data_IF_870115864580
#
_entry.id   IF_870115864580
#
_cell.length_a   1.000
_cell.length_b   1.000
_cell.length_c   1.000
_cell.angle_alpha   90.00
_cell.angle_beta   90.00
_cell.angle_gamma   90.00
#
_symmetry.space_group_name_H-M   'P 1'
#
loop_
_entity.id
_entity.type
_entity.pdbx_description
1 polymer ?
#
# COMPACT_ATOMS: atom_id res chain seq x y z
N UNK A 1 -20.78 -16.04 -6.82
CA UNK A 1 -19.99 -14.89 -5.27
C UNK A 1 -20.46 -13.38 -5.74
N UNK A 2 -20.04 -12.72 -6.75
CA UNK A 2 -19.93 -11.20 -6.89
C UNK A 2 -21.54 -10.87 -7.31
N UNK A 3 -22.42 -11.98 -7.65
CA UNK A 3 -23.71 -11.45 -7.99
C UNK A 3 -24.48 -11.24 -6.55
N UNK A 4 -23.91 -12.37 -5.89
CA UNK A 4 -24.87 -12.65 -4.26
C UNK A 4 -24.19 -11.81 -3.56
N UNK A 5 -22.84 -11.09 -4.09
CA UNK A 5 -22.75 -9.99 -2.83
C UNK A 5 -23.83 -8.66 -2.48
N UNK A 6 -24.82 -8.15 -3.59
CA UNK A 6 -25.53 -7.52 -3.76
C UNK A 6 -26.75 -7.13 -2.67
N UNK A 7 -26.80 -8.84 -2.62
CA UNK A 7 -27.80 -8.93 -1.58
C UNK A 7 -27.41 -9.45 -0.09
N UNK A 8 -26.14 -9.15 0.35
CA UNK A 8 -25.56 -9.38 1.23
C UNK A 8 -25.67 -7.92 2.11
N UNK A 9 -26.28 -8.10 3.39
CA UNK A 9 -25.83 -7.10 4.48
C UNK A 9 -24.94 -7.17 5.22
N UNK A 10 -24.11 -6.16 4.90
CA UNK A 10 -22.43 -6.40 5.53
C UNK A 10 -21.62 -5.21 4.96
N UNK A 11 -20.02 -5.64 5.14
CA UNK A 11 -19.05 -5.23 4.59
C UNK A 11 -18.29 -6.10 3.35
N UNK A 12 -17.53 -5.94 2.53
CA UNK A 12 -16.66 -7.21 2.07
C UNK A 12 -15.95 -8.16 2.31
N UNK A 13 -15.48 -8.07 3.86
CA UNK A 13 -14.90 -8.56 4.73
C UNK A 13 -15.58 -9.92 5.30
N UNK A 14 -17.03 -9.67 6.20
CA UNK A 14 -18.02 -10.18 6.49
C UNK A 14 -18.42 -10.86 5.40
N UNK A 15 -18.67 -10.68 3.95
CA UNK A 15 -19.02 -11.38 3.18
C UNK A 15 -18.10 -12.64 2.57
N UNK A 16 -17.04 -11.23 2.32
CA UNK A 16 -15.84 -13.08 2.30
C UNK A 16 -15.50 -13.78 3.73
N UNK A 17 -15.76 -13.10 4.71
CA UNK A 17 -15.53 -14.69 5.71
C UNK A 17 -17.11 -15.50 5.69
N UNK A 18 -18.51 -15.19 5.43
CA UNK A 18 -19.49 -16.08 5.21
C UNK A 18 -19.35 -17.09 4.16
N UNK A 19 -18.15 -16.61 3.00
CA UNK A 19 -18.63 -17.69 1.91
C UNK A 19 -16.94 -18.45 2.10
N UNK A 20 -16.30 -18.38 2.89
CA UNK A 20 -14.65 -18.65 3.12
C UNK A 20 -14.08 -18.34 1.93
N UNK A 21 -14.06 -17.49 1.72
CA UNK A 21 -13.00 -16.77 0.46
C UNK A 21 -11.92 -15.70 0.71
N UNK A 22 -10.60 -15.91 0.41
CA UNK A 22 -10.00 -14.62 0.43
C UNK A 22 -10.81 -13.26 0.13
N UNK A 23 -10.45 -12.45 1.35
CA UNK A 23 -10.49 -11.04 0.44
C UNK A 23 -10.20 -10.46 -0.91
N UNK A 24 -8.48 -10.91 -1.17
CA UNK A 24 -7.38 -10.61 -1.76
C UNK A 24 -8.19 -11.36 -3.62
N UNK A 25 -8.57 -12.91 -3.21
CA UNK A 25 -9.46 -13.29 -4.46
C UNK A 25 -10.67 -12.67 -4.91
N UNK A 26 -11.67 -12.13 -4.11
CA UNK A 26 -12.76 -11.40 -3.79
C UNK A 26 -12.22 -10.00 -4.85
N UNK A 27 -11.68 -8.88 -4.56
CA UNK A 27 -11.11 -8.00 -5.57
C UNK A 27 -10.48 -8.43 -6.70
N UNK A 28 -9.53 -9.65 -6.71
CA UNK A 28 -9.59 -10.46 -8.03
C UNK A 28 -10.32 -10.52 -9.13
N UNK A 29 -11.60 -11.38 -8.44
CA UNK A 29 -12.62 -11.36 -9.82
C UNK A 29 -13.64 -9.50 -10.10
N UNK A 30 -13.22 -8.87 -8.89
CA UNK A 30 -14.04 -8.00 -9.37
C UNK A 30 -13.62 -7.24 -9.99
N UNK A 31 -12.31 -6.73 -10.06
CA UNK A 31 -11.92 -6.33 -11.41
C UNK A 31 -11.52 -6.79 -12.40
N UNK A 32 -11.45 -8.02 -12.26
CA UNK A 32 -11.50 -8.84 -13.89
C UNK A 32 -12.88 -8.58 -14.16
N UNK A 33 -14.07 -8.29 -13.84
CA UNK A 33 -15.53 -8.10 -14.40
C UNK A 33 -15.74 -7.00 -14.55
N UNK A 34 -15.07 -5.70 -13.98
CA UNK A 34 -15.15 -4.23 -14.54
C UNK A 34 -13.91 -4.28 -15.85
N UNK A 35 -13.35 -5.38 -16.03
CA UNK A 35 -12.56 -5.01 -17.45
C UNK A 35 -13.50 -5.47 -18.38
N UNK A 36 -14.49 -6.48 -17.99
CA UNK A 36 -15.25 -6.82 -19.71
C UNK A 36 -16.56 -6.00 -20.13
N UNK A 37 -16.99 -5.08 -18.81
CA UNK A 37 -18.10 -4.75 -19.08
C UNK A 37 -17.55 -2.57 -19.96
N UNK A 38 -16.66 -2.60 -20.03
CA UNK A 38 -16.47 -0.94 -21.20
C UNK A 38 -15.88 -1.70 -22.33
N UNK A 39 -16.99 -1.62 -23.49
CA UNK A 39 -15.97 -1.93 -24.93
C UNK A 39 -15.23 -0.51 -25.40
N UNK A 40 -15.00 0.38 -24.79
CA UNK A 40 -14.46 1.78 -24.98
C UNK A 40 -12.85 1.99 -24.64
N UNK A 41 -12.55 1.19 -23.91
CA UNK A 41 -11.17 1.33 -23.27
C UNK A 41 -10.29 0.74 -23.93
N UNK A 42 -9.11 0.95 -24.74
CA UNK A 42 -8.35 0.26 -25.58
C UNK A 42 -8.31 -1.42 -25.30
N UNK A 43 -8.65 -2.38 -25.41
CA UNK A 43 -8.15 -3.46 -25.61
C UNK A 43 -6.59 -3.61 -25.03
N UNK A 44 -6.61 -3.92 -24.37
CA UNK A 44 -5.16 -4.00 -23.35
C UNK A 44 -5.30 -5.54 -23.48
N UNK A 45 -4.78 -6.02 -24.53
CA UNK A 45 -3.91 -7.16 -24.66
C UNK A 45 -4.79 -8.48 -23.75
N UNK A 46 -4.77 -9.68 -23.87
CA UNK A 46 -5.02 -11.11 -23.39
C UNK A 46 -4.10 -11.30 -22.80
N UNK A 47 -2.98 -10.81 -21.84
CA UNK A 47 -1.95 -11.24 -21.08
C UNK A 47 -2.61 -11.49 -19.74
N UNK A 48 -2.62 -12.67 -19.54
CA UNK A 48 -3.60 -13.26 -17.65
C UNK A 48 -2.47 -12.06 -17.11
N UNK A 49 -1.09 -11.85 -17.12
CA UNK A 49 -0.28 -10.81 -16.87
C UNK A 49 -0.84 -9.37 -16.15
N UNK A 50 -1.70 -9.18 -16.79
CA UNK A 50 -1.81 -7.24 -16.89
C UNK A 50 -2.67 -7.19 -15.87
N UNK A 51 -2.55 -7.66 -14.22
CA UNK A 51 -3.44 -7.23 -12.90
C UNK A 51 -3.46 -5.73 -13.05
N UNK A 52 -5.00 -4.87 -12.41
CA UNK A 52 -4.48 -3.84 -12.20
C UNK A 52 -3.56 -3.50 -10.93
N UNK A 53 -3.46 -5.09 -10.05
CA UNK A 53 -3.13 -5.01 -8.87
C UNK A 53 -1.77 -4.97 -9.36
N UNK A 54 -1.18 -3.90 -8.23
CA UNK A 54 0.76 -3.33 -8.59
C UNK A 54 0.77 -4.48 -7.12
N UNK A 55 2.12 -4.96 -7.43
CA UNK A 55 2.50 -6.05 -7.13
C UNK A 55 3.18 -4.88 -5.63
N UNK A 56 2.84 -5.01 -4.97
CA UNK A 56 3.53 -4.28 -3.72
C UNK A 56 4.31 -5.35 -3.12
N UNK A 57 5.79 -5.59 -3.51
CA UNK A 57 7.17 -6.11 -3.08
C UNK A 57 7.07 -5.51 -1.66
N UNK A 58 6.43 -6.39 -0.94
CA UNK A 58 6.67 -6.32 0.86
C UNK A 58 8.37 -5.99 0.93
N UNK A 59 8.96 -5.10 0.45
CA UNK A 59 9.93 -4.85 0.94
C UNK A 59 9.70 -4.83 2.30
N UNK A 60 9.38 -5.31 3.15
CA UNK A 60 9.75 -5.21 5.02
C UNK A 60 10.76 -4.71 5.10
N UNK A 61 10.92 -3.38 5.29
CA UNK A 61 12.32 -2.59 5.35
C UNK A 61 12.04 -3.65 6.82
N UNK A 62 13.30 -4.48 6.70
CA UNK A 62 14.11 -4.66 7.99
C UNK A 62 14.46 -2.96 8.20
N UNK A 63 14.08 -2.61 9.60
CA UNK A 63 14.32 -1.70 10.11
C UNK A 63 16.04 -2.15 10.50
N UNK A 64 17.05 -1.39 9.35
CA UNK A 64 17.88 -1.27 9.24
C UNK A 64 18.57 -0.26 10.75
N UNK A 65 18.66 -1.15 12.09
CA UNK A 65 19.54 -0.36 13.02
C UNK A 65 20.76 -0.44 12.64
N UNK A 66 20.89 0.92 11.80
CA UNK A 66 21.97 1.15 11.78
C UNK A 66 22.69 1.48 12.61
N UNK A 67 23.37 1.38 13.38
CA UNK A 67 24.09 1.30 14.87
C UNK A 67 25.41 3.03 14.45
N UNK A 68 24.40 3.82 14.22
CA UNK A 68 25.00 5.00 14.18
C UNK A 68 24.45 5.78 15.46
N UNK A 69 25.66 6.26 16.34
CA UNK A 69 25.08 7.06 17.63
C UNK A 69 23.79 8.22 17.77
N UNK A 70 23.69 8.88 16.14
CA UNK A 70 22.58 9.99 16.25
C UNK A 70 21.59 9.04 15.79
N UNK A 71 20.95 8.80 16.78
CA UNK A 71 19.38 8.50 16.21
C UNK A 71 18.59 9.56 15.94
N UNK A 72 18.15 10.07 15.15
CA UNK A 72 16.76 10.92 15.32
C UNK A 72 15.64 10.10 15.27
N UNK A 73 14.88 11.11 16.04
CA UNK A 73 14.04 10.53 16.78
C UNK A 73 12.21 10.99 16.96
N UNK A 74 11.64 10.51 16.13
CA UNK A 74 10.16 11.40 15.77
C UNK A 74 9.10 10.39 16.59
N UNK A 75 8.44 11.68 17.06
CA UNK A 75 7.65 11.26 17.93
C UNK A 75 5.64 10.97 16.91
N UNK A 76 5.66 10.05 16.64
CA UNK A 76 4.17 9.82 16.01
C UNK A 76 2.75 10.43 16.70
N UNK A 77 3.18 10.56 17.46
CA UNK A 77 1.92 10.90 18.86
C UNK A 77 1.98 13.21 18.77
N UNK A 78 3.02 13.49 19.24
CA UNK A 78 2.99 14.70 18.66
C UNK A 78 3.29 15.45 17.47
N UNK A 79 4.15 14.73 16.54
CA UNK A 79 4.58 15.00 15.46
C UNK A 79 6.29 15.33 15.45
N UNK A 80 6.42 15.50 16.52
CA UNK A 80 7.74 16.36 16.32
C UNK A 80 9.02 15.23 16.22
N UNK A 81 10.20 15.83 15.49
CA UNK A 81 11.43 15.53 15.02
C UNK A 81 12.56 16.23 15.35
N UNK A 82 12.86 15.26 16.48
CA UNK A 82 14.01 15.52 16.79
C UNK A 82 15.58 15.34 16.66
N UNK A 83 15.96 16.21 16.92
CA UNK A 83 17.95 15.91 16.59
C UNK A 83 19.25 15.90 17.52
N UNK A 84 20.06 15.23 17.07
CA UNK A 84 20.73 14.74 18.24
C UNK A 84 21.99 16.32 18.09
N UNK A 85 22.51 16.93 19.20
CA UNK A 85 22.81 18.13 19.69
C UNK A 85 24.14 18.34 18.65
N UNK A 86 24.84 17.31 17.74
CA UNK A 86 25.99 17.05 17.09
C UNK A 86 25.40 17.39 15.40
N UNK A 87 24.30 17.06 15.05
CA UNK A 87 23.75 17.09 13.52
C UNK A 87 24.21 18.85 12.86
N UNK A 88 25.03 18.74 11.73
CA UNK A 88 25.02 19.97 11.13
C UNK A 88 23.75 20.80 10.88
N UNK A 89 23.77 21.97 10.89
CA UNK A 89 22.67 22.84 9.77
C UNK A 89 22.43 22.52 8.93
N UNK A 90 23.44 22.18 7.59
CA UNK A 90 22.89 21.99 6.81
C UNK A 90 22.39 19.99 6.45
N UNK A 91 22.74 19.46 7.78
CA UNK A 91 22.00 18.02 7.52
C UNK A 91 20.41 18.50 7.39
N UNK A 92 20.12 18.87 8.62
CA UNK A 92 18.83 19.18 9.08
C UNK A 92 18.29 20.01 7.75
N UNK A 93 18.37 20.82 7.13
CA UNK A 93 18.00 21.34 5.99
C UNK A 93 17.73 20.21 4.59
N UNK A 94 19.08 19.58 4.70
CA UNK A 94 19.11 18.59 3.45
C UNK A 94 18.06 17.31 4.00
N UNK A 95 17.43 17.13 5.11
CA UNK A 95 16.89 16.09 5.94
C UNK A 95 15.33 16.80 5.36
N UNK A 96 15.00 18.21 5.63
CA UNK A 96 13.85 19.22 5.87
C UNK A 96 13.15 19.12 4.10
N UNK A 97 14.24 19.42 2.94
CA UNK A 97 14.27 19.62 1.94
C UNK A 97 13.87 18.17 1.16
N UNK A 98 13.84 16.88 1.70
CA UNK A 98 14.08 15.81 1.05
C UNK A 98 15.26 15.25 0.20
N UNK A 99 16.20 16.46 0.48
CA UNK A 99 17.67 16.15 -0.11
C UNK A 99 18.48 14.82 -0.10
N UNK A 100 18.34 13.82 -0.48
CA UNK A 100 18.65 12.20 -0.24
C UNK A 100 20.97 12.68 -0.45
N UNK A 101 21.56 12.33 0.28
CA UNK A 101 22.93 11.94 0.14
C UNK A 101 23.21 11.00 -1.04
#
# INVERSE_FOLDING_TARGET
LLQQRSNFKGTNIEFCQHHNVAITTYYKQRALLVKQSNPNLPQQSLNAASSRFIQVNKTTTEFCAQTHPNVLQFDIRTGQLMFPANIATSEIVAIIKGLTA
#
